data_IF_237246970980
#
_entry.id   IF_237246970980
#
_cell.length_a   1.000
_cell.length_b   1.000
_cell.length_c   1.000
_cell.angle_alpha   90.00
_cell.angle_beta   90.00
_cell.angle_gamma   90.00
#
_symmetry.space_group_name_H-M   'P 1'
#
loop_
_entity.id
_entity.type
_entity.pdbx_description
1 polymer ?
#
# COMPACT_ATOMS: atom_id res chain seq x y z
N UNK A 1 13.98 -4.11 16.19
CA UNK A 1 14.00 -4.48 15.19
C UNK A 1 12.59 -4.75 13.69
N UNK A 2 12.88 -3.74 12.97
CA UNK A 2 11.93 -4.08 12.35
C UNK A 2 12.05 -4.36 10.79
N UNK A 3 11.41 -4.50 9.93
CA UNK A 3 11.40 -4.91 8.09
C UNK A 3 11.21 -4.51 7.06
N UNK A 4 10.30 -4.82 6.78
CA UNK A 4 9.34 -4.64 4.94
C UNK A 4 8.17 -5.38 5.03
N UNK A 5 7.16 -4.75 4.49
CA UNK A 5 5.50 -5.19 4.46
C UNK A 5 5.92 -5.56 2.75
N UNK A 6 5.77 -6.51 2.11
CA UNK A 6 5.28 -7.20 1.05
C UNK A 6 4.06 -7.03 0.26
N UNK A 7 3.39 -5.84 -0.53
CA UNK A 7 2.11 -5.78 -1.50
C UNK A 7 2.79 -6.15 -2.74
N UNK A 8 2.75 -7.13 -3.73
CA UNK A 8 2.31 -7.47 -4.84
C UNK A 8 1.43 -6.88 -5.74
N UNK A 9 2.04 -6.21 -6.27
CA UNK A 9 0.54 -5.55 -7.30
C UNK A 9 1.00 -5.56 -8.93
N UNK A 10 -0.33 -5.40 -9.52
CA UNK A 10 -0.58 -5.35 -10.70
C UNK A 10 -0.59 -3.29 -10.41
N UNK A 11 -0.36 -2.17 -11.47
CA UNK A 11 -0.32 -1.05 -11.52
C UNK A 11 -1.54 -0.79 -12.41
N UNK A 12 -2.20 -0.35 -12.35
CA UNK A 12 -3.21 -0.09 -13.29
C UNK A 12 -3.23 1.34 -13.40
N UNK A 13 -2.15 1.83 -14.36
CA UNK A 13 -2.74 3.57 -15.05
C UNK A 13 -3.78 3.33 -15.52
N UNK A 14 -4.79 4.87 -15.07
CA UNK A 14 -5.69 5.01 -15.85
C UNK A 14 -5.43 5.86 -17.40
N UNK A 15 -5.52 5.52 -18.14
CA UNK A 15 -6.00 5.93 -19.43
C UNK A 15 -7.26 5.83 -19.62
N UNK A 16 -7.68 7.53 -19.89
CA UNK A 16 -9.24 7.84 -20.20
C UNK A 16 -9.83 7.75 -21.72
N UNK A 17 -10.65 6.72 -21.40
CA UNK A 17 -11.38 5.76 -22.78
C UNK A 17 -11.62 4.73 -22.90
N UNK A 18 -11.99 4.08 -22.29
CA UNK A 18 -12.27 2.20 -22.66
C UNK A 18 -13.99 1.95 -22.07
N UNK A 19 -14.94 1.54 -22.75
CA UNK A 19 -16.37 0.97 -22.53
C UNK A 19 -16.79 0.14 -21.50
N UNK A 20 -18.04 0.46 -20.69
CA UNK A 20 -18.34 -0.12 -19.63
C UNK A 20 -18.25 -1.32 -20.04
N UNK A 21 -17.17 -2.80 -19.41
CA UNK A 21 -17.95 -3.74 -19.25
C UNK A 21 -18.38 -4.11 -17.69
N UNK A 22 -19.66 -3.35 -17.27
CA UNK A 22 -20.28 -3.99 -16.35
C UNK A 22 -18.91 -3.42 -14.96
N UNK A 23 -18.25 -2.41 -14.60
CA UNK A 23 -17.92 -1.87 -13.96
C UNK A 23 -18.15 -2.33 -12.36
N UNK A 24 -17.70 -3.34 -11.71
CA UNK A 24 -17.67 -3.76 -10.19
C UNK A 24 -17.73 -1.99 -9.63
N UNK A 25 -18.25 -1.35 -8.76
CA UNK A 25 -18.10 -0.10 -8.70
C UNK A 25 -16.75 0.20 -7.77
N UNK A 26 -15.74 0.85 -7.71
CA UNK A 26 -14.33 0.86 -7.34
C UNK A 26 -14.44 0.67 -6.04
N UNK A 27 -13.79 -0.73 -5.34
CA UNK A 27 -14.15 -0.72 -3.90
C UNK A 27 -13.42 0.23 -3.18
N UNK A 28 -14.24 0.72 -2.05
CA UNK A 28 -13.57 1.71 -1.37
C UNK A 28 -12.14 1.45 -0.70
N UNK A 29 -11.85 2.66 -0.73
CA UNK A 29 -10.23 2.34 0.17
C UNK A 29 -10.29 1.85 1.46
N UNK A 30 -9.46 0.98 1.50
CA UNK A 30 -9.41 0.36 3.11
C UNK A 30 -8.37 1.49 3.65
N UNK A 31 -8.61 1.76 4.73
CA UNK A 31 -7.61 2.52 5.60
C UNK A 31 -6.20 1.45 6.07
N UNK A 32 -5.44 2.50 5.91
CA UNK A 32 -3.83 1.53 6.46
C UNK A 32 -4.25 1.10 7.62
N UNK A 33 -4.32 1.63 8.81
CA UNK A 33 -4.47 1.60 10.13
C UNK A 33 -5.34 -0.07 10.03
N UNK A 34 -6.45 0.28 9.47
CA UNK A 34 -7.33 -1.23 9.41
C UNK A 34 -6.49 -2.40 8.78
N UNK A 35 -5.70 -2.11 7.92
CA UNK A 35 -4.86 -3.49 7.33
C UNK A 35 -3.67 -3.64 8.41
N UNK A 36 -2.98 -2.50 8.89
CA UNK A 36 -1.83 -3.03 10.16
C UNK A 36 -2.56 -3.60 11.36
N UNK A 37 -3.48 -3.42 11.90
CA UNK A 37 -4.11 -3.40 12.90
C UNK A 37 -3.54 -3.28 14.22
N UNK A 38 -3.71 -3.30 15.32
CA UNK A 38 -3.54 -2.95 16.77
C UNK A 38 -2.39 -4.23 17.01
N UNK A 39 -2.34 -5.38 16.22
CA UNK A 39 -1.82 -6.70 16.35
C UNK A 39 0.02 -6.90 16.38
N UNK A 40 0.71 -7.76 16.56
CA UNK A 40 2.23 -7.79 16.10
C UNK A 40 1.95 -8.20 14.89
N UNK A 41 0.58 -8.69 13.72
CA UNK A 41 0.76 -8.77 12.18
C UNK A 41 -0.43 -8.07 11.78
N UNK A 42 0.07 -7.53 10.37
CA UNK A 42 -1.10 -7.23 9.67
C UNK A 42 -1.73 -7.98 9.32
N UNK A 43 -3.23 -7.49 8.85
CA UNK A 43 -4.42 -8.23 8.19
C UNK A 43 -3.95 -8.95 7.16
N UNK A 44 -3.85 -10.20 6.83
CA UNK A 44 -3.46 -10.76 5.24
C UNK A 44 -5.16 -10.95 4.52
N UNK A 45 -4.48 -10.18 3.38
CA UNK A 45 -5.77 -10.43 1.95
C UNK A 45 -5.49 -9.42 0.88
N UNK A 46 -6.34 -9.13 -0.19
CA UNK A 46 -6.24 -8.57 -1.04
C UNK A 46 -6.93 -6.94 -1.14
N UNK A 47 -6.30 -6.06 -0.32
CA UNK A 47 -7.31 -4.68 -0.19
C UNK A 47 -6.51 -3.39 -1.59
N UNK A 48 -7.51 -2.54 -0.76
CA UNK A 48 -7.06 -1.46 -2.22
C UNK A 48 -7.05 -0.36 -1.32
N UNK A 49 -5.85 0.64 -1.51
CA UNK A 49 -5.48 1.79 -0.85
C UNK A 49 -5.09 2.80 -1.58
N UNK A 50 -5.56 4.00 -0.91
CA UNK A 50 -5.22 5.27 -1.83
C UNK A 50 -4.07 6.23 -0.26
N UNK A 51 -2.89 6.64 -1.00
CA UNK A 51 -2.15 6.88 0.28
C UNK A 51 -1.18 7.94 -0.82
N UNK A 52 0.09 8.71 0.06
CA UNK A 52 0.83 9.40 -0.46
C UNK A 52 2.64 8.63 -0.61
N UNK A 53 3.32 8.32 -1.42
CA UNK A 53 4.28 8.18 -1.82
C UNK A 53 5.42 8.95 -0.75
N UNK A 54 5.84 8.40 0.64
CA UNK A 54 6.96 9.14 1.28
C UNK A 54 8.57 9.00 0.93
N UNK A 55 8.53 7.76 0.51
CA UNK A 55 10.24 7.51 0.10
C UNK A 55 10.22 6.11 -1.05
N UNK A 56 11.18 6.54 -1.82
CA UNK A 56 11.65 5.19 -3.05
C UNK A 56 13.06 4.71 -2.67
N UNK A 57 12.57 3.39 -2.54
CA UNK A 57 13.75 2.53 -2.27
C UNK A 57 14.29 1.31 -3.66
N UNK A 58 14.43 1.86 -4.99
CA UNK A 58 14.51 1.43 -5.74
C UNK A 58 15.89 0.04 -5.71
N UNK A 59 16.85 0.49 -4.71
CA UNK A 59 17.90 -0.54 -4.54
C UNK A 59 18.14 -1.74 -3.55
N UNK A 60 16.86 -1.79 -2.95
CA UNK A 60 16.58 -2.71 -1.66
C UNK A 60 16.25 -4.05 -2.47
N UNK A 61 16.06 -5.53 -1.86
CA UNK A 61 15.95 -6.44 -2.15
C UNK A 61 15.18 -7.14 -1.02
N UNK A 62 13.51 -7.35 -1.09
CA UNK A 62 12.74 -6.16 -2.06
C UNK A 62 12.96 -5.02 -2.27
N UNK A 63 12.66 -4.56 -3.83
CA UNK A 63 12.95 -3.15 -4.24
C UNK A 63 11.03 -2.73 -4.22
N UNK A 64 11.35 -1.56 -3.74
CA UNK A 64 9.95 -0.78 -3.55
C UNK A 64 9.54 0.75 -2.79
N UNK A 65 8.74 0.97 -2.75
CA UNK A 65 8.40 2.39 -1.92
C UNK A 65 7.43 2.59 -0.72
N UNK A 66 7.31 3.19 0.21
CA UNK A 66 6.65 3.62 1.34
C UNK A 66 6.01 4.43 0.75
N UNK A 67 4.32 4.18 1.40
CA UNK A 67 3.22 5.35 1.25
C UNK A 67 2.51 5.35 2.38
N UNK A 68 1.45 6.82 3.14
CA UNK A 68 1.37 7.09 4.04
C UNK A 68 -0.06 7.13 3.78
N UNK A 69 -1.28 6.95 4.46
CA UNK A 69 -2.58 7.23 4.20
C UNK A 69 -2.26 8.65 4.27
N UNK A 70 -3.06 9.66 3.79
CA UNK A 70 -3.52 11.20 4.08
C UNK A 70 -3.52 11.61 5.33
N UNK A 71 -3.07 12.56 5.74
CA UNK A 71 -3.08 12.99 7.13
C UNK A 71 -4.83 13.57 7.53
N UNK A 72 -5.89 14.18 6.33
CA UNK A 72 -7.15 14.10 6.18
C UNK A 72 -7.82 12.90 5.95
N UNK A 73 -7.35 11.90 5.76
CA UNK A 73 -7.94 10.72 5.09
C UNK A 73 -7.53 9.35 6.27
N UNK A 74 -6.91 9.32 7.31
CA UNK A 74 -6.58 8.09 8.14
C UNK A 74 -7.62 8.12 9.29
N UNK A 75 -7.50 6.92 9.18
CA UNK A 75 -8.65 6.15 10.34
C UNK A 75 -9.18 7.16 12.18
N UNK A 76 -7.61 7.94 11.85
CA UNK A 76 -6.95 8.42 13.41
C UNK A 76 -6.87 7.72 14.63
N UNK A 77 -6.99 6.63 14.40
CA UNK A 77 -6.31 5.42 15.90
C UNK A 77 -4.64 5.60 15.89
N UNK A 78 -4.44 6.42 17.05
CA UNK A 78 -2.40 6.81 17.36
C UNK A 78 -2.24 4.95 17.64
N UNK A 79 -2.63 4.17 17.73
CA UNK A 79 -2.20 2.30 18.35
C UNK A 79 -1.78 1.77 17.00
N UNK A 80 -2.28 2.12 15.82
CA UNK A 80 -2.34 1.77 14.26
C UNK A 80 -0.82 2.63 13.51
N UNK A 81 -0.46 1.90 12.79
CA UNK A 81 0.71 3.18 11.58
C UNK A 81 -0.67 3.43 10.02
N UNK A 82 -0.46 4.16 9.77
CA UNK A 82 -0.88 4.60 8.63
C UNK A 82 0.08 4.31 7.07
N UNK A 83 1.28 3.50 8.01
CA UNK A 83 2.14 3.39 6.81
C UNK A 83 2.37 1.95 5.96
N UNK A 84 2.53 1.80 4.95
CA UNK A 84 2.91 0.61 4.14
C UNK A 84 4.12 0.30 3.19
N UNK A 85 5.04 -0.71 3.41
CA UNK A 85 5.91 -0.60 2.46
C UNK A 85 5.08 -1.48 0.75
N UNK A 86 5.47 -0.68 -0.56
CA UNK A 86 4.81 -1.46 -1.55
C UNK A 86 5.98 -1.94 -2.44
N UNK A 87 6.29 -3.18 -2.51
CA UNK A 87 6.79 -4.34 -3.14
C UNK A 87 7.11 -4.40 -5.09
N UNK A 88 7.65 -3.39 -5.36
CA UNK A 88 8.06 -2.92 -6.94
C UNK A 88 9.24 -2.60 -7.12
N UNK A 89 9.64 -3.85 -8.33
CA UNK A 89 10.85 -3.43 -9.17
C UNK A 89 10.71 -2.43 -9.73
N UNK A 90 11.14 -1.39 -10.17
CA UNK A 90 11.25 -0.41 -11.10
C UNK A 90 10.23 0.39 -11.15
N UNK A 91 9.55 0.93 -9.75
CA UNK A 91 9.04 1.67 -9.72
C UNK A 91 8.98 3.01 -10.01
N UNK A 92 8.16 3.61 -10.65
CA UNK A 92 8.41 5.21 -11.38
C UNK A 92 7.45 6.11 -11.02
N UNK A 93 7.22 6.19 -9.52
CA UNK A 93 6.82 6.90 -8.78
C UNK A 93 7.62 7.84 -7.94
N UNK A 94 7.11 8.90 -7.47
CA UNK A 94 8.42 9.71 -6.79
C UNK A 94 7.24 10.22 -5.30
N UNK A 95 8.62 10.71 -4.61
CA UNK A 95 7.90 11.55 -3.41
C UNK A 95 7.10 12.68 -3.40
N UNK A 96 5.57 12.51 -2.46
CA UNK A 96 4.63 13.49 -2.72
C UNK A 96 3.56 12.97 -3.40
N UNK A 97 3.98 11.80 -4.44
CA UNK A 97 2.54 11.43 -5.19
C UNK A 97 1.72 10.74 -4.72
N UNK A 98 0.28 11.31 -4.84
CA UNK A 98 -0.98 10.35 -4.45
C UNK A 98 -0.83 9.45 -5.35
N UNK A 99 -1.13 7.49 -4.60
CA UNK A 99 -1.31 6.61 -4.97
C UNK A 99 -2.71 6.23 -4.76
N UNK A 100 -3.12 5.35 -5.85
CA UNK A 100 -3.48 4.07 -5.44
C UNK A 100 -3.62 2.59 -5.44
N UNK A 101 -3.56 1.86 -4.54
CA UNK A 101 -2.46 0.45 -4.85
C UNK A 101 -3.43 -0.39 -4.75
N UNK A 102 -3.47 -1.57 -5.52
CA UNK A 102 -4.71 -2.81 -4.96
C UNK A 102 -3.56 -4.02 -5.04
N UNK A 103 -3.55 -4.52 -3.82
CA UNK A 103 -2.52 -5.74 -3.55
C UNK A 103 -2.86 -6.56 -2.62
N UNK A 104 -1.43 -7.60 -2.71
CA UNK A 104 -1.64 -8.66 -1.48
C UNK A 104 -0.63 -7.90 -0.08
N UNK A 105 -1.74 -7.89 1.04
CA UNK A 105 -0.91 -7.95 1.94
C UNK A 105 -0.57 -9.08 2.42
N UNK A 106 0.76 -9.36 2.92
CA UNK A 106 0.65 -10.66 3.56
C UNK A 106 2.35 -10.36 4.84
N UNK A 107 2.36 -11.52 5.60
CA UNK A 107 3.36 -10.90 6.69
C UNK A 107 4.19 -12.39 6.06
N UNK A 108 5.52 -12.13 6.45
CA UNK A 108 6.57 -13.24 6.48
C UNK A 108 7.26 -13.02 7.46
N UNK A 109 7.13 -14.51 8.14
CA UNK A 109 8.24 -14.53 9.50
C UNK A 109 9.50 -14.56 9.28
N UNK A 110 10.15 -14.79 7.84
CA UNK A 110 11.39 -14.44 7.90
C UNK A 110 11.60 -13.21 7.21
N UNK A 111 11.02 -12.13 6.62
CA UNK A 111 10.82 -10.74 6.57
C UNK A 111 9.81 -10.04 7.89
N UNK A 112 10.41 -9.29 9.28
CA UNK A 112 9.44 -8.95 10.08
C UNK A 112 8.98 -7.19 9.29
N UNK A 113 8.48 -6.24 10.03
CA UNK A 113 7.57 -5.43 9.02
C UNK A 113 8.70 -3.76 9.98
N UNK A 114 8.45 -2.70 9.05
CA UNK A 114 8.87 -1.29 8.91
C UNK A 114 7.71 -0.65 8.41
#
# INVERSE_FOLDING_TARGET
>A
MRLLLAVLLTVIFGTAGQPALAARAPADATHIGTIQGTGAAAAPGTYTIEAVVTGVYAGLKPAGFYVQEAADATDGNPATSDALYVVQAGATVRVGDKVRVTGAVQEAAAEPSF
#
